data_IF_781728577032
#
_entry.id   IF_781728577032
#
_cell.length_a   1.000
_cell.length_b   1.000
_cell.length_c   1.000
_cell.angle_alpha   90.00
_cell.angle_beta   90.00
_cell.angle_gamma   90.00
#
_symmetry.space_group_name_H-M   'P 1'
#
loop_
_entity.id
_entity.type
_entity.pdbx_description
1 polymer ?
#
# COMPACT_ATOMS: atom_id res chain seq x y z
N UNK A 1 9.82 -35.30 -7.04
CA UNK A 1 10.87 -34.26 -7.82
C UNK A 1 10.44 -34.27 -9.34
N UNK A 2 11.36 -35.44 -9.91
CA UNK A 2 11.24 -35.52 -11.46
C UNK A 2 9.81 -34.57 -11.92
N UNK A 3 8.58 -34.98 -11.79
CA UNK A 3 7.17 -35.02 -12.23
C UNK A 3 7.29 -33.67 -11.71
N UNK A 4 6.95 -32.64 -10.79
CA UNK A 4 6.82 -31.29 -10.35
C UNK A 4 7.74 -30.38 -10.88
N UNK A 5 9.01 -31.00 -11.06
CA UNK A 5 10.43 -30.31 -12.06
C UNK A 5 9.71 -30.23 -13.68
N UNK A 6 8.87 -31.39 -14.13
CA UNK A 6 8.76 -31.38 -15.62
C UNK A 6 7.55 -30.67 -15.67
N UNK A 7 6.58 -30.30 -14.72
CA UNK A 7 4.99 -29.99 -14.64
C UNK A 7 5.25 -27.98 -14.57
N UNK A 8 6.42 -27.62 -13.69
CA UNK A 8 6.99 -26.18 -13.22
C UNK A 8 7.94 -25.65 -14.62
N UNK A 9 8.33 -26.67 -15.21
CA UNK A 9 9.17 -26.13 -16.68
C UNK A 9 7.91 -26.37 -17.70
N UNK A 10 7.38 -27.34 -17.87
CA UNK A 10 6.37 -27.39 -18.68
C UNK A 10 5.00 -25.87 -18.77
N UNK A 11 5.02 -25.43 -17.92
CA UNK A 11 4.40 -24.36 -17.43
C UNK A 11 5.22 -22.92 -17.94
N UNK A 12 6.42 -22.88 -17.78
CA UNK A 12 7.26 -21.99 -17.86
C UNK A 12 7.07 -22.37 -19.90
N UNK A 13 7.29 -23.43 -20.43
CA UNK A 13 7.42 -23.16 -21.73
C UNK A 13 6.14 -23.14 -22.03
N UNK A 14 4.91 -23.39 -21.57
CA UNK A 14 4.07 -23.04 -21.76
C UNK A 14 3.46 -21.51 -21.89
N UNK A 15 4.48 -20.37 -21.06
CA UNK A 15 4.76 -19.03 -21.27
C UNK A 15 4.20 -18.69 -20.09
N UNK A 16 4.52 -19.17 -18.75
CA UNK A 16 3.92 -18.63 -17.15
C UNK A 16 5.68 -18.23 -16.93
N UNK A 17 5.14 -16.80 -16.37
CA UNK A 17 6.21 -16.03 -15.88
C UNK A 17 7.15 -16.48 -14.20
N UNK A 18 8.21 -16.40 -13.78
CA UNK A 18 8.17 -16.51 -12.92
C UNK A 18 9.75 -15.58 -12.40
N UNK A 19 8.59 -14.73 -11.00
CA UNK A 19 10.30 -13.43 -10.63
C UNK A 19 10.55 -14.12 -9.16
N UNK A 20 11.48 -14.17 -8.89
CA UNK A 20 12.16 -14.24 -7.89
C UNK A 20 13.61 -13.18 -7.00
N UNK A 21 12.64 -12.62 -6.04
CA UNK A 21 13.46 -11.28 -5.24
C UNK A 21 14.52 -12.18 -4.47
N UNK A 22 15.39 -11.24 -4.07
CA UNK A 22 16.60 -11.14 -3.04
C UNK A 22 16.02 -11.45 -1.79
N UNK A 23 16.84 -11.30 -0.70
CA UNK A 23 16.07 -11.30 0.93
C UNK A 23 17.21 -12.40 1.40
N UNK A 24 17.07 -12.43 2.44
CA UNK A 24 17.14 -13.48 3.98
C UNK A 24 16.71 -15.30 3.35
N UNK A 25 15.57 -14.98 2.74
CA UNK A 25 14.68 -16.13 1.85
C UNK A 25 15.05 -16.26 0.04
N UNK A 26 15.58 -15.48 -0.21
CA UNK A 26 15.98 -15.27 -1.57
C UNK A 26 17.05 -16.04 -2.01
N UNK A 27 16.63 -16.80 -3.37
CA UNK A 27 18.11 -17.35 -4.08
C UNK A 27 19.14 -18.50 -2.97
N UNK A 28 20.38 -18.29 -2.38
CA UNK A 28 21.26 -19.14 -1.73
C UNK A 28 20.31 -18.79 -0.29
N UNK A 29 19.69 -18.32 0.04
CA UNK A 29 19.46 -18.38 1.64
C UNK A 29 20.24 -17.87 2.60
N UNK A 30 19.98 -17.29 3.78
CA UNK A 30 21.44 -17.04 4.81
C UNK A 30 20.44 -16.73 6.00
N UNK A 31 21.34 -17.06 7.37
CA UNK A 31 20.68 -17.00 8.63
C UNK A 31 19.84 -17.85 9.36
N UNK A 32 19.65 -19.20 8.33
CA UNK A 32 18.87 -20.25 8.62
C UNK A 32 17.99 -20.76 8.18
N UNK A 33 17.60 -19.56 6.70
CA UNK A 33 16.25 -19.88 6.25
C UNK A 33 16.97 -20.68 4.91
N UNK A 34 16.48 -21.67 4.54
CA UNK A 34 16.62 -22.89 3.50
C UNK A 34 17.21 -22.37 2.28
N UNK A 35 18.00 -22.91 1.26
CA UNK A 35 18.57 -22.48 -0.19
C UNK A 35 17.35 -22.85 -1.37
N UNK A 36 17.25 -22.21 -2.33
CA UNK A 36 16.50 -22.46 -3.64
C UNK A 36 17.28 -23.59 -4.28
N UNK A 37 18.71 -23.59 -4.37
CA UNK A 37 19.49 -24.59 -5.02
C UNK A 37 18.82 -25.68 -4.94
N UNK A 38 18.48 -26.46 -4.19
CA UNK A 38 18.32 -27.99 -3.96
C UNK A 38 17.26 -27.96 -3.74
N UNK A 39 15.98 -27.06 -4.43
CA UNK A 39 14.64 -27.17 -4.81
C UNK A 39 14.52 -27.36 -5.93
N UNK A 40 13.40 -27.76 -6.61
CA UNK A 40 12.65 -27.50 -8.27
C UNK A 40 12.81 -26.05 -8.54
N UNK A 41 12.74 -25.03 -8.04
CA UNK A 41 13.42 -23.74 -8.89
C UNK A 41 14.46 -23.93 -8.95
N UNK A 42 15.71 -24.26 -8.29
CA UNK A 42 17.01 -23.97 -8.51
C UNK A 42 17.61 -24.06 -10.18
N UNK A 43 17.08 -25.32 -10.99
CA UNK A 43 17.38 -25.14 -11.72
C UNK A 43 16.90 -24.52 -13.24
N UNK A 44 15.77 -23.84 -12.59
CA UNK A 44 14.85 -22.51 -13.71
C UNK A 44 15.64 -21.17 -13.32
N UNK A 45 15.78 -21.05 -12.29
CA UNK A 45 16.86 -19.88 -12.40
C UNK A 45 17.78 -19.59 -13.05
N UNK A 46 17.94 -17.82 -12.98
CA UNK A 46 18.97 -17.71 -14.25
C UNK A 46 20.13 -17.19 -13.60
N UNK A 47 20.69 -18.03 -12.63
CA UNK A 47 21.40 -17.89 -11.21
C UNK A 47 22.10 -19.02 -10.43
N UNK A 48 23.23 -19.02 -10.27
CA UNK A 48 23.32 -20.44 -9.22
C UNK A 48 23.30 -19.61 -8.05
N UNK A 49 22.51 -20.59 -7.09
CA UNK A 49 22.37 -19.86 -5.91
C UNK A 49 23.34 -20.73 -4.77
N UNK A 50 24.12 -19.95 -3.98
CA UNK A 50 25.27 -20.04 -3.01
C UNK A 50 24.95 -20.24 -1.60
N UNK A 51 24.29 -21.14 -0.86
CA UNK A 51 23.55 -21.32 0.22
C UNK A 51 24.60 -21.01 1.31
N UNK A 52 24.14 -20.03 2.81
CA UNK A 52 24.39 -19.48 3.24
C UNK A 52 25.38 -18.53 2.62
N UNK A 53 25.80 -18.26 1.75
CA UNK A 53 26.36 -16.49 1.18
C UNK A 53 25.43 -15.37 1.07
N UNK A 54 25.78 -14.78 1.43
CA UNK A 54 25.36 -12.91 1.51
C UNK A 54 26.63 -12.33 0.55
N UNK A 55 25.84 -11.66 -0.28
CA UNK A 55 26.87 -10.30 -1.41
C UNK A 55 27.57 -9.55 -0.58
N UNK A 56 28.96 -9.34 -0.83
CA UNK A 56 30.35 -8.41 -0.18
C UNK A 56 29.74 -6.72 -0.72
N UNK A 57 28.87 -7.15 -1.68
CA UNK A 57 28.21 -5.29 -2.12
C UNK A 57 27.86 -4.47 -1.12
N UNK A 58 27.91 -3.84 -0.37
CA UNK A 58 27.20 -3.16 0.50
C UNK A 58 26.47 -1.32 -0.57
N UNK A 59 26.05 -1.36 -0.51
CA UNK A 59 24.56 0.07 -1.03
C UNK A 59 25.29 0.63 -2.15
N UNK A 60 25.17 -0.44 -3.46
CA UNK A 60 26.05 0.16 -4.75
C UNK A 60 25.01 1.00 -5.25
N UNK A 61 25.07 1.95 -6.06
CA UNK A 61 24.56 2.90 -7.18
C UNK A 61 24.26 1.72 -8.66
N UNK A 62 23.40 1.98 -9.10
CA UNK A 62 22.67 1.25 -9.93
C UNK A 62 23.71 1.39 -11.04
N UNK A 63 23.71 0.64 -12.11
CA UNK A 63 24.24 1.15 -13.71
C UNK A 63 23.45 -0.23 -14.54
N UNK A 64 22.89 0.71 -15.36
CA UNK A 64 22.43 0.13 -16.68
C UNK A 64 23.47 -0.02 -17.57
N UNK A 65 23.52 -2.03 -18.16
CA UNK A 65 24.16 -2.40 -18.78
C UNK A 65 23.70 -2.98 -20.20
N UNK A 66 22.24 -3.04 -20.32
CA UNK A 66 21.37 -3.54 -21.56
C UNK A 66 20.14 -2.36 -21.23
N UNK A 67 20.86 -1.32 -21.79
CA UNK A 67 19.49 -0.17 -21.92
C UNK A 67 18.56 -0.09 -23.43
N UNK A 68 19.22 -1.20 -24.11
CA UNK A 68 18.06 -1.74 -25.20
C UNK A 68 16.92 -2.59 -24.82
N UNK A 69 17.14 -3.15 -23.45
CA UNK A 69 15.98 -3.76 -22.65
C UNK A 69 15.39 -3.33 -22.21
N UNK A 70 13.86 -3.31 -22.68
CA UNK A 70 12.44 -2.54 -21.68
C UNK A 70 12.82 -2.65 -20.78
N UNK A 71 12.49 -3.61 -19.94
CA UNK A 71 13.12 -3.41 -18.23
C UNK A 71 14.05 -2.09 -18.04
N UNK A 72 15.46 -2.38 -18.35
CA UNK A 72 16.26 -1.09 -18.21
C UNK A 72 16.50 -0.06 -19.03
N UNK A 73 15.37 0.47 -19.74
CA UNK A 73 15.19 1.27 -20.66
C UNK A 73 13.66 1.93 -19.67
N UNK A 74 13.05 1.47 -19.18
CA UNK A 74 11.56 1.62 -18.72
C UNK A 74 11.73 2.65 -17.30
N UNK A 75 12.58 3.20 -16.34
CA UNK A 75 13.01 3.90 -15.60
C UNK A 75 14.29 4.36 -15.65
N UNK A 76 14.71 5.78 -14.83
CA UNK A 76 16.16 6.11 -14.62
C UNK A 76 16.76 5.75 -13.86
N UNK A 77 16.81 4.02 -13.74
CA UNK A 77 17.23 3.29 -12.91
C UNK A 77 18.94 4.13 -12.46
N UNK A 78 19.53 4.58 -13.14
CA UNK A 78 20.79 5.43 -12.47
C UNK A 78 20.84 6.31 -11.47
N UNK A 79 19.80 7.10 -11.35
CA UNK A 79 18.99 8.22 -10.24
C UNK A 79 18.75 6.83 -9.35
N UNK A 80 17.99 6.12 -9.18
CA UNK A 80 17.64 5.54 -8.00
C UNK A 80 18.65 5.51 -6.64
N UNK A 81 18.03 5.52 -5.61
CA UNK A 81 18.84 5.79 -4.39
C UNK A 81 19.35 3.91 -4.56
N UNK A 82 20.02 3.67 -3.46
CA UNK A 82 21.23 2.42 -3.33
C UNK A 82 20.59 1.87 -2.53
N UNK A 83 20.69 0.20 -2.95
CA UNK A 83 19.72 -0.70 -1.99
C UNK A 83 21.14 -1.76 -1.54
N UNK A 84 20.93 -2.94 -0.28
CA UNK A 84 21.94 -3.75 -0.26
C UNK A 84 21.15 -5.25 -1.44
N UNK A 85 22.28 -5.35 -2.51
CA UNK A 85 21.99 -6.63 -2.86
C UNK A 85 22.59 -8.01 -1.49
N UNK A 86 21.61 -8.48 -1.22
CA UNK A 86 21.60 -9.09 -0.32
C UNK A 86 21.83 -10.50 -0.69
N UNK A 87 21.86 -11.28 -1.99
CA UNK A 87 22.07 -12.56 -2.24
C UNK A 87 23.48 -12.66 -2.90
N UNK A 88 24.27 -13.49 -2.83
CA UNK A 88 25.96 -13.78 -3.67
C UNK A 88 25.19 -14.97 -4.38
N UNK A 89 25.30 -14.89 -5.73
CA UNK A 89 24.72 -15.11 -6.64
C UNK A 89 25.52 -14.74 -8.04
N UNK A 90 25.88 -16.04 -8.74
CA UNK A 90 26.56 -15.91 -9.91
C UNK A 90 25.40 -16.63 -11.18
N UNK A 91 25.99 -15.70 -12.73
CA UNK A 91 25.33 -15.78 -13.38
C UNK A 91 25.63 -16.96 -14.61
N UNK A 92 24.25 -18.10 -14.75
CA UNK A 92 24.29 -19.23 -15.68
C UNK A 92 24.31 -18.61 -16.80
N UNK A 93 25.23 -19.29 -17.87
CA UNK A 93 25.26 -18.90 -19.33
C UNK A 93 24.34 -19.29 -19.52
N UNK A 94 24.03 -18.34 -20.99
CA UNK A 94 22.57 -17.95 -21.20
C UNK A 94 21.74 -16.94 -20.55
N UNK A 95 22.10 -16.31 -19.63
CA UNK A 95 21.14 -15.60 -18.97
C UNK A 95 21.77 -14.05 -18.80
N UNK A 96 20.96 -12.75 -18.47
CA UNK A 96 21.17 -11.53 -19.63
C UNK A 96 21.32 -11.02 -18.18
N UNK A 97 21.91 -9.95 -17.97
CA UNK A 97 21.99 -8.95 -16.85
C UNK A 97 21.38 -7.50 -17.15
N UNK A 98 20.48 -7.08 -16.71
CA UNK A 98 19.93 -5.67 -16.82
C UNK A 98 20.68 -4.77 -16.41
N UNK A 99 20.90 -4.99 -15.12
CA UNK A 99 20.83 -3.72 -14.49
C UNK A 99 22.43 -4.68 -13.23
N UNK A 100 23.50 -3.74 -13.15
CA UNK A 100 24.18 -4.40 -11.61
C UNK A 100 24.94 -3.00 -11.14
N UNK A 101 25.53 -3.43 -9.69
CA UNK A 101 26.49 -2.49 -9.08
C UNK A 101 27.23 -1.41 -9.77
N UNK A 102 26.97 -0.15 -9.97
CA UNK A 102 28.25 0.43 -10.40
C UNK A 102 29.65 0.36 -10.10
N UNK A 103 29.95 -0.79 -8.47
CA UNK A 103 31.40 -0.46 -8.62
C UNK A 103 32.32 -1.43 -8.80
N UNK A 104 33.24 -2.12 -8.77
CA UNK A 104 34.53 -2.95 -9.35
C UNK A 104 34.01 -3.98 -9.35
N UNK A 105 33.07 -4.70 -8.14
CA UNK A 105 32.39 -5.93 -8.05
C UNK A 105 31.47 -6.56 -9.24
N UNK A 106 30.86 -5.27 -10.00
CA UNK A 106 29.36 -5.64 -10.91
C UNK A 106 28.55 -6.72 -10.52
N UNK A 107 27.86 -6.54 -9.42
CA UNK A 107 27.32 -7.27 -8.88
C UNK A 107 25.47 -7.39 -9.62
N UNK A 108 25.49 -8.66 -9.74
CA UNK A 108 23.96 -8.48 -11.10
C UNK A 108 22.85 -7.89 -9.94
N UNK A 109 21.76 -6.86 -10.42
CA UNK A 109 20.65 -6.97 -9.59
C UNK A 109 19.66 -7.04 -9.66
N UNK A 110 19.71 -6.60 -11.21
CA UNK A 110 17.84 -7.05 -12.27
C UNK A 110 18.88 -7.99 -13.65
N UNK A 111 18.30 -9.36 -13.87
CA UNK A 111 18.53 -10.35 -14.63
C UNK A 111 17.19 -11.58 -15.26
N UNK A 112 17.93 -11.72 -16.12
CA UNK A 112 16.41 -12.73 -16.56
C UNK A 112 17.17 -13.58 -17.91
N UNK A 113 16.48 -14.92 -18.17
CA UNK A 113 16.45 -15.71 -19.24
C UNK A 113 15.10 -16.06 -19.32
N UNK A 114 15.15 -16.31 -20.41
CA UNK A 114 13.84 -17.22 -21.35
C UNK A 114 13.85 -18.73 -21.45
N UNK A 115 12.69 -19.47 -20.80
CA UNK A 115 12.56 -20.83 -20.63
C UNK A 115 11.45 -21.47 -21.58
N UNK A 116 11.83 -21.61 -23.27
CA UNK A 116 10.49 -21.78 -23.98
C UNK A 116 9.69 -20.56 -24.32
N UNK A 117 8.77 -20.45 -24.24
CA UNK A 117 7.97 -19.04 -23.97
C UNK A 117 8.01 -17.69 -23.14
N UNK A 118 8.54 -18.39 -21.67
CA UNK A 118 8.13 -18.23 -20.14
C UNK A 118 9.18 -17.39 -20.30
N UNK A 119 9.53 -16.66 -19.75
CA UNK A 119 10.47 -15.91 -18.97
C UNK A 119 10.41 -15.70 -17.45
N UNK A 120 12.17 -15.86 -16.51
CA UNK A 120 12.08 -15.74 -15.67
C UNK A 120 13.25 -15.02 -15.09
N UNK A 121 12.66 -13.59 -14.22
CA UNK A 121 13.40 -12.45 -13.71
C UNK A 121 13.57 -12.79 -12.39
N UNK A 122 14.34 -12.27 -11.93
CA UNK A 122 15.80 -12.34 -11.13
C UNK A 122 15.88 -10.81 -10.51
N UNK A 123 15.67 -10.34 -9.48
CA UNK A 123 16.18 -9.11 -9.01
C UNK A 123 16.15 -9.12 -7.30
N UNK A 124 17.75 -8.48 -6.82
CA UNK A 124 18.07 -8.40 -5.34
C UNK A 124 17.07 -7.86 -4.82
N UNK A 125 17.39 -8.21 -3.27
CA UNK A 125 16.26 -7.27 -2.07
C UNK A 125 15.78 -5.73 -2.27
N UNK A 126 15.18 -5.22 -3.34
CA UNK A 126 14.61 -3.90 -3.12
C UNK A 126 13.88 -3.64 -1.68
N UNK A 127 13.31 -4.37 -1.19
CA UNK A 127 12.31 -3.97 -0.03
C UNK A 127 12.91 -4.12 1.55
N UNK A 128 12.56 -3.76 2.79
CA UNK A 128 12.23 -3.95 3.90
C UNK A 128 13.58 -2.99 4.11
N UNK A 129 14.32 -3.62 5.06
CA UNK A 129 15.76 -2.93 5.61
C UNK A 129 16.72 -2.80 4.85
N UNK A 130 16.71 -3.67 3.68
CA UNK A 130 17.95 -3.81 2.66
C UNK A 130 17.54 -3.11 1.19
N UNK A 131 16.26 -2.53 1.14
CA UNK A 131 15.83 -1.77 0.22
C UNK A 131 15.47 -0.42 0.86
N UNK A 132 15.44 -0.07 1.89
CA UNK A 132 14.63 0.85 2.58
C UNK A 132 15.27 2.39 2.00
N UNK A 133 15.95 2.79 1.53
CA UNK A 133 16.50 3.89 0.42
C UNK A 133 15.79 4.23 -0.82
N UNK A 134 15.75 3.09 -1.49
CA UNK A 134 14.96 2.62 -2.44
C UNK A 134 13.80 2.38 -2.27
N UNK A 135 13.49 2.15 -1.36
CA UNK A 135 11.45 2.53 -1.36
C UNK A 135 11.43 3.91 -1.18
N UNK A 136 12.41 4.84 -0.69
CA UNK A 136 12.19 6.01 -1.01
C UNK A 136 12.01 6.95 -1.87
N UNK A 137 12.04 5.69 -3.42
CA UNK A 137 12.59 6.78 -4.56
C UNK A 137 11.13 6.30 -5.31
N UNK A 138 11.09 7.88 -5.71
CA UNK A 138 9.22 8.56 -6.43
C UNK A 138 8.82 6.96 -7.17
N UNK A 139 9.99 6.38 -8.03
CA UNK A 139 9.58 5.35 -9.16
C UNK A 139 9.67 3.96 -8.57
N UNK A 140 9.73 3.93 -6.89
CA UNK A 140 9.60 2.72 -6.35
C UNK A 140 8.75 1.59 -6.67
N UNK A 141 7.81 2.11 -6.58
CA UNK A 141 5.95 1.44 -6.98
C UNK A 141 6.29 1.26 -8.56
N UNK A 142 6.86 1.67 -9.45
CA UNK A 142 7.08 1.64 -10.79
C UNK A 142 7.75 0.49 -11.15
N UNK A 143 8.80 0.51 -10.55
CA UNK A 143 10.10 -0.37 -11.03
C UNK A 143 10.06 -1.97 -10.72
N UNK A 144 8.55 -2.33 -9.21
CA UNK A 144 8.15 -3.03 -8.58
C UNK A 144 7.86 -4.06 -9.95
N UNK A 145 6.61 -2.72 -10.07
CA UNK A 145 5.30 -2.98 -11.33
C UNK A 145 6.12 -4.06 -12.97
N UNK A 146 7.00 -2.65 -13.20
CA UNK A 146 7.33 -2.96 -14.80
C UNK A 146 8.18 -4.80 -14.55
N UNK A 147 8.94 -5.17 -13.49
CA UNK A 147 9.78 -6.33 -13.00
C UNK A 147 8.78 -6.91 -13.10
N UNK A 148 7.59 -7.16 -12.64
CA UNK A 148 6.12 -8.32 -12.81
C UNK A 148 5.47 -8.11 -14.21
N UNK A 149 5.53 -6.95 -14.63
CA UNK A 149 5.55 -7.04 -16.13
C UNK A 149 6.33 -7.49 -17.50
N UNK A 150 7.51 -7.27 -16.61
CA UNK A 150 8.80 -7.89 -17.60
C UNK A 150 8.40 -9.01 -17.44
N UNK A 151 8.48 -9.81 -16.42
CA UNK A 151 8.47 -11.14 -16.30
C UNK A 151 7.26 -12.15 -16.76
N UNK A 152 6.02 -11.63 -16.80
CA UNK A 152 4.70 -11.80 -17.35
C UNK A 152 5.03 -11.93 -19.20
N UNK A 153 6.07 -11.07 -19.77
CA UNK A 153 6.20 -11.04 -20.96
C UNK A 153 5.64 -9.85 -21.80
N UNK A 154 4.80 -9.03 -20.58
CA UNK A 154 3.84 -8.04 -21.46
C UNK A 154 5.00 -7.08 -21.57
N UNK A 155 4.30 -6.50 -22.60
CA UNK A 155 4.88 -4.79 -23.13
C UNK A 155 4.82 -3.91 -21.80
N UNK A 156 6.20 -3.34 -21.08
CA UNK A 156 6.29 -2.16 -19.92
C UNK A 156 5.64 -1.17 -20.92
N UNK A 157 5.10 -0.30 -20.17
CA UNK A 157 4.05 0.72 -20.77
C UNK A 157 5.42 2.05 -20.96
N UNK A 158 5.34 2.77 -22.26
CA UNK A 158 6.21 3.39 -23.06
C UNK A 158 6.02 5.16 -22.13
N UNK A 159 4.72 5.36 -21.81
CA UNK A 159 4.91 6.16 -21.14
C UNK A 159 4.70 7.08 -19.68
N UNK A 160 6.42 6.70 -19.25
CA UNK A 160 6.51 6.75 -17.78
C UNK A 160 5.86 8.06 -16.77
N UNK A 161 5.48 9.24 -17.68
CA UNK A 161 4.90 10.04 -17.03
C UNK A 161 3.44 10.21 -16.53
N UNK A 162 2.98 9.36 -17.48
CA UNK A 162 1.16 8.72 -17.43
C UNK A 162 1.00 7.93 -16.35
N UNK A 163 2.11 6.85 -16.15
CA UNK A 163 1.55 5.25 -15.90
C UNK A 163 2.20 5.52 -14.09
N UNK A 164 3.44 6.43 -13.83
CA UNK A 164 3.79 7.11 -12.82
C UNK A 164 2.85 7.72 -11.64
N UNK A 165 1.92 8.99 -12.64
CA UNK A 165 1.21 9.90 -12.35
C UNK A 165 -0.06 8.64 -11.78
N UNK A 166 -0.61 7.96 -12.67
CA UNK A 166 -1.99 7.02 -12.21
C UNK A 166 -1.74 5.99 -10.93
N UNK A 167 -0.87 5.61 -10.88
CA UNK A 167 0.23 5.02 -9.50
C UNK A 167 0.31 5.26 -8.86
N UNK A 168 0.64 6.71 -8.78
CA UNK A 168 0.76 7.89 -7.28
C UNK A 168 -0.74 8.01 -6.78
N UNK A 169 -1.24 8.49 -8.15
CA UNK A 169 -3.00 8.71 -7.79
C UNK A 169 -4.09 7.76 -7.41
N UNK A 170 -3.52 6.56 -7.91
CA UNK A 170 -3.99 5.17 -6.99
C UNK A 170 -3.99 5.17 -5.52
N UNK A 171 -2.64 5.21 -5.25
CA UNK A 171 -2.12 5.36 -3.40
C UNK A 171 -2.48 6.56 -3.03
N UNK A 172 -3.12 7.71 -3.46
CA UNK A 172 -3.40 8.59 -2.70
C UNK A 172 -5.13 8.36 -3.07
N UNK A 173 -6.17 7.90 -4.01
CA UNK A 173 -7.12 7.71 -3.75
C UNK A 173 -7.47 6.16 -3.21
N UNK A 174 -6.72 5.58 -2.25
CA UNK A 174 -6.45 4.54 -1.53
C UNK A 174 -6.31 4.97 0.02
N UNK A 175 -5.80 5.75 -0.06
CA UNK A 175 -5.53 6.61 1.08
C UNK A 175 -6.73 7.35 1.65
N UNK A 176 -7.60 8.22 0.56
CA UNK A 176 -8.71 9.09 0.51
C UNK A 176 -10.25 8.29 0.98
N UNK A 177 -9.88 7.20 0.22
CA UNK A 177 -11.31 5.73 0.41
C UNK A 177 -11.06 5.52 2.08
N UNK A 178 -10.11 5.11 2.77
CA UNK A 178 -9.66 4.73 4.25
C UNK A 178 -10.03 5.84 4.87
N UNK A 179 -9.84 7.17 4.46
CA UNK A 179 -10.52 8.47 5.20
C UNK A 179 -11.90 8.68 5.35
N UNK A 180 -12.60 8.75 4.20
CA UNK A 180 -13.69 8.10 3.91
C UNK A 180 -14.94 7.42 4.47
N UNK A 181 -14.56 6.03 4.34
CA UNK A 181 -14.77 5.11 5.26
C UNK A 181 -14.92 5.55 6.83
N UNK A 182 -13.37 6.08 7.35
CA UNK A 182 -13.50 6.43 8.85
C UNK A 182 -13.99 7.00 9.54
N UNK A 183 -14.47 8.16 7.65
CA UNK A 183 -15.25 9.62 8.72
C UNK A 183 -16.92 9.10 8.48
N UNK A 184 -17.34 7.88 7.94
CA UNK A 184 -18.85 6.89 8.16
C UNK A 184 -18.69 6.28 9.23
N UNK A 185 -17.67 5.83 9.42
CA UNK A 185 -17.77 5.14 10.73
C UNK A 185 -18.25 6.06 12.04
N UNK A 186 -17.49 7.18 11.60
CA UNK A 186 -17.42 8.12 12.49
C UNK A 186 -18.88 8.94 12.74
N UNK A 187 -19.60 8.92 11.31
CA UNK A 187 -20.84 9.66 11.80
C UNK A 187 -21.74 8.78 12.33
N UNK A 188 -21.47 7.39 11.68
CA UNK A 188 -22.44 6.56 11.92
C UNK A 188 -22.90 5.86 13.65
N UNK A 189 -21.57 5.68 14.42
CA UNK A 189 -21.76 6.28 15.79
C UNK A 189 -22.45 7.18 16.48
N UNK A 190 -22.54 8.30 15.83
CA UNK A 190 -23.53 9.33 16.52
C UNK A 190 -24.95 9.18 15.87
N UNK A 191 -25.07 8.10 14.92
CA UNK A 191 -26.90 8.19 14.29
C UNK A 191 -27.10 8.92 13.75
N UNK A 192 -25.79 9.70 13.19
CA UNK A 192 -25.89 10.60 11.85
C UNK A 192 -26.73 9.93 10.52
N UNK A 193 -27.11 10.72 10.51
CA UNK A 193 -27.63 10.20 8.40
C UNK A 193 -27.05 10.19 7.37
N UNK A 194 -26.65 9.18 7.23
CA UNK A 194 -25.73 8.82 6.25
C UNK A 194 -26.69 8.30 4.82
N UNK A 195 -27.45 8.07 4.85
CA UNK A 195 -27.96 7.73 3.53
C UNK A 195 -28.15 8.31 1.83
N UNK A 196 -27.64 9.36 2.32
CA UNK A 196 -27.30 10.40 0.63
C UNK A 196 -25.85 10.18 0.53
N UNK A 197 -24.52 9.90 1.25
CA UNK A 197 -23.39 9.77 1.28
C UNK A 197 -23.14 7.84 0.94
N UNK A 198 -24.13 7.10 1.39
CA UNK A 198 -23.93 5.91 1.18
C UNK A 198 -24.90 5.41 -0.26
N UNK A 199 -25.51 5.56 -0.90
CA UNK A 199 -26.43 5.86 -1.63
C UNK A 199 -25.11 6.05 -3.29
N UNK A 200 -24.54 6.83 -3.19
CA UNK A 200 -23.47 7.44 -3.61
C UNK A 200 -21.59 6.51 -3.75
N UNK A 201 -21.79 5.48 -2.91
CA UNK A 201 -20.76 4.85 -2.62
C UNK A 201 -20.39 4.13 -3.99
N UNK A 202 -21.56 3.60 -4.26
CA UNK A 202 -21.69 1.96 -5.14
C UNK A 202 -20.96 2.78 -6.60
N UNK A 203 -21.76 4.42 -7.17
CA UNK A 203 -21.70 4.83 -8.32
C UNK A 203 -19.65 5.14 -7.66
N UNK A 204 -19.18 5.71 -6.82
CA UNK A 204 -17.82 6.06 -6.60
C UNK A 204 -16.94 4.57 -7.38
N UNK A 205 -17.25 3.23 -6.05
CA UNK A 205 -16.89 2.06 -6.67
C UNK A 205 -16.90 1.67 -8.51
N UNK A 206 -17.95 2.26 -8.74
CA UNK A 206 -17.71 2.10 -10.39
C UNK A 206 -16.93 2.56 -11.15
N UNK A 207 -16.87 3.64 -11.13
CA UNK A 207 -15.87 5.01 -11.39
C UNK A 207 -14.59 4.66 -11.68
N UNK A 208 -13.99 3.65 -10.24
CA UNK A 208 -13.03 3.10 -9.66
C UNK A 208 -12.60 1.78 -10.62
N UNK A 209 -13.78 0.90 -10.81
CA UNK A 209 -13.85 -0.08 -11.25
C UNK A 209 -13.06 -0.27 -13.07
N UNK A 210 -14.11 0.87 -13.56
CA UNK A 210 -13.60 1.54 -14.94
C UNK A 210 -12.64 2.08 -15.22
N UNK A 211 -12.23 2.84 -14.18
CA UNK A 211 -10.06 2.83 -14.32
C UNK A 211 -9.15 2.24 -14.02
N UNK A 212 -9.67 0.85 -13.22
CA UNK A 212 -8.77 -0.16 -13.20
C UNK A 212 -8.66 -0.98 -14.44
N UNK A 213 -10.31 -1.28 -14.89
CA UNK A 213 -10.13 -2.05 -16.17
C UNK A 213 -9.57 -1.30 -17.55
N UNK A 214 -9.97 -0.22 -17.63
CA UNK A 214 -8.96 0.70 -18.82
C UNK A 214 -7.27 0.65 -18.20
N UNK A 215 -6.76 0.96 -17.19
CA UNK A 215 -5.50 0.33 -16.67
C UNK A 215 -5.49 -1.23 -17.43
N UNK A 216 -5.69 -1.79 -17.28
CA UNK A 216 -5.74 -3.65 -17.52
C UNK A 216 -5.40 -3.69 -19.05
N UNK A 217 -6.75 -2.81 -19.77
CA UNK A 217 -6.49 -2.67 -21.54
C UNK A 217 -5.66 -1.74 -21.33
N UNK A 218 -4.62 -1.40 -20.97
CA UNK A 218 -3.36 -0.32 -21.57
C UNK A 218 -4.21 0.83 -22.30
N UNK A 219 -5.35 1.37 -21.64
CA UNK A 219 -5.74 2.62 -22.11
C UNK A 219 -5.34 4.12 -20.80
N UNK A 220 -4.06 3.75 -21.07
CA UNK A 220 -3.58 4.95 -20.11
C UNK A 220 -4.40 6.33 -19.58
N UNK A 221 -4.30 6.70 -20.87
CA UNK A 221 -4.56 8.67 -20.47
C UNK A 221 -6.12 8.37 -19.90
N UNK A 222 -7.12 7.38 -20.62
CA UNK A 222 -8.72 7.26 -20.16
C UNK A 222 -8.61 6.64 -18.90
N UNK A 223 -7.64 5.75 -18.08
CA UNK A 223 -7.55 5.11 -16.65
C UNK A 223 -7.10 6.16 -16.25
N UNK A 224 -6.00 7.11 -16.55
CA UNK A 224 -6.02 8.34 -15.56
C UNK A 224 -6.53 9.79 -15.54
N UNK A 225 -7.62 9.55 -16.76
CA UNK A 225 -8.98 10.93 -16.09
C UNK A 225 -9.48 10.30 -15.65
N UNK A 226 -10.35 9.20 -15.52
CA UNK A 226 -11.70 8.48 -14.62
C UNK A 226 -10.83 8.19 -13.27
N UNK A 227 -9.50 7.39 -13.26
CA UNK A 227 -9.30 7.90 -11.47
C UNK A 227 -8.88 9.43 -11.02
N UNK A 228 -8.40 10.55 -11.72
CA UNK A 228 -8.94 11.70 -11.39
C UNK A 228 -10.40 11.72 -11.27
N UNK A 229 -11.14 11.76 -11.76
CA UNK A 229 -12.44 11.99 -11.60
C UNK A 229 -13.29 10.75 -10.17
N UNK A 230 -12.65 9.53 -9.89
CA UNK A 230 -12.98 9.30 -8.77
C UNK A 230 -12.56 9.48 -7.75
N UNK A 231 -11.15 10.49 -8.05
CA UNK A 231 -10.50 11.10 -6.21
C UNK A 231 -11.63 12.46 -6.27
N UNK A 232 -12.25 13.10 -7.16
CA UNK A 232 -12.18 14.32 -7.17
C UNK A 232 -14.19 14.13 -6.42
N UNK A 233 -14.88 12.69 -6.89
CA UNK A 233 -16.25 12.11 -6.10
C UNK A 233 -16.17 11.92 -4.49
N UNK A 234 -14.80 11.60 -4.65
CA UNK A 234 -14.37 10.72 -3.38
C UNK A 234 -14.21 11.83 -2.26
N UNK A 235 -13.43 12.64 -2.40
CA UNK A 235 -13.19 14.15 -1.66
C UNK A 235 -14.90 14.88 -1.96
N UNK A 236 -15.79 14.78 -2.48
CA UNK A 236 -17.32 15.16 -2.52
C UNK A 236 -17.34 14.57 -1.13
N UNK A 237 -17.59 13.24 -1.37
CA UNK A 237 -18.51 12.38 -0.30
C UNK A 237 -17.88 12.13 1.12
N UNK A 238 -16.57 12.66 0.95
CA UNK A 238 -16.02 13.03 2.03
C UNK A 238 -16.35 14.28 2.91
N UNK A 239 -16.57 15.42 2.23
CA UNK A 239 -17.31 16.53 2.65
C UNK A 239 -18.65 16.18 3.34
N UNK A 240 -19.41 15.48 2.40
CA UNK A 240 -21.09 14.94 3.04
C UNK A 240 -20.87 14.25 4.15
N UNK A 241 -19.79 13.59 4.67
CA UNK A 241 -19.60 12.75 5.81
C UNK A 241 -19.27 13.69 7.08
N UNK A 242 -18.35 14.71 6.27
CA UNK A 242 -18.00 15.88 7.37
C UNK A 242 -19.08 16.38 8.14
N UNK A 243 -20.04 17.50 7.06
CA UNK A 243 -20.84 17.82 7.19
C UNK A 243 -22.27 16.92 8.17
N UNK A 244 -22.32 15.64 7.95
CA UNK A 244 -23.25 14.60 8.51
C UNK A 244 -22.33 14.51 10.10
N UNK A 245 -21.52 14.55 10.21
CA UNK A 245 -20.63 14.52 11.18
C UNK A 245 -20.92 15.24 12.14
N UNK A 246 -20.89 16.86 11.66
CA UNK A 246 -20.85 18.13 12.12
C UNK A 246 -22.32 18.25 12.79
N UNK A 247 -23.10 18.11 12.18
CA UNK A 247 -24.45 17.88 12.54
C UNK A 247 -24.75 17.34 13.75
N UNK A 248 -24.42 15.92 13.13
CA UNK A 248 -24.70 15.02 14.47
C UNK A 248 -24.04 15.53 15.80
N UNK A 249 -22.68 15.70 16.05
CA UNK A 249 -22.04 16.83 16.99
C UNK A 249 -22.85 17.80 17.21
N UNK A 250 -23.21 18.72 16.66
CA UNK A 250 -24.37 19.79 17.43
C UNK A 250 -25.58 19.21 18.17
N UNK A 251 -25.94 18.46 18.06
CA UNK A 251 -27.29 18.10 18.19
C UNK A 251 -27.10 17.73 19.67
N UNK A 252 -25.39 16.51 20.04
CA UNK A 252 -25.28 16.00 20.89
C UNK A 252 -24.94 17.16 22.06
N UNK A 253 -24.26 18.62 21.45
CA UNK A 253 -24.12 19.60 22.52
C UNK A 253 -24.65 20.28 23.02
N UNK A 254 -25.75 20.41 22.72
CA UNK A 254 -27.15 20.94 22.50
C UNK A 254 -27.62 19.90 23.34
N UNK A 255 -27.79 19.28 23.81
CA UNK A 255 -28.59 17.92 24.25
C UNK A 255 -28.14 18.17 25.89
N UNK A 256 -26.46 17.52 25.79
CA UNK A 256 -25.30 17.66 27.26
C UNK A 256 -26.06 18.91 27.07
N UNK A 257 -25.80 20.32 26.87
CA UNK A 257 -26.00 21.35 27.61
C UNK A 257 -27.61 21.89 28.06
N UNK A 258 -28.63 21.25 27.29
CA UNK A 258 -29.69 21.06 28.07
C UNK A 258 -30.00 20.11 29.49
N UNK A 259 -29.13 19.06 29.27
CA UNK A 259 -29.04 18.07 30.61
C UNK A 259 -28.58 18.84 31.58
N UNK A 260 -27.06 19.46 31.47
CA UNK A 260 -26.56 20.01 32.22
C UNK A 260 -27.40 21.38 32.95
N UNK A 261 -28.00 21.86 32.02
CA UNK A 261 -29.05 23.10 32.62
C UNK A 261 -29.83 22.63 33.61
N UNK A 262 -30.99 21.31 32.81
CA UNK A 262 -31.73 21.12 33.55
C UNK A 262 -31.44 20.54 35.11
N UNK A 263 -30.43 19.42 34.87
CA UNK A 263 -29.90 19.22 36.31
C UNK A 263 -29.42 20.18 37.99
N UNK A 264 -28.76 21.29 36.83
CA UNK A 264 -28.67 22.43 37.69
C UNK A 264 -29.98 23.22 38.25
N UNK A 265 -31.00 23.55 37.31
CA UNK A 265 -32.43 23.69 37.99
C UNK A 265 -33.14 22.93 38.98
N UNK A 266 -33.09 21.57 38.77
CA UNK A 266 -33.76 21.02 39.81
C UNK A 266 -33.07 20.79 40.89
N UNK A 267 -31.63 20.68 40.83
CA UNK A 267 -30.80 20.41 42.08
C UNK A 267 -30.83 21.95 42.84
N UNK A 268 -31.19 23.31 42.21
CA UNK A 268 -31.03 24.42 42.49
C UNK A 268 -32.14 24.46 43.22
N UNK A 269 -34.06 24.19 42.79
CA UNK A 269 -35.00 24.32 43.41
C UNK A 269 -35.08 23.41 44.52
N UNK A 270 -34.12 21.91 44.45
CA UNK A 270 -34.58 21.21 45.18
C UNK A 270 -33.88 21.89 46.73
N UNK A 271 -32.96 22.56 46.17
CA UNK A 271 -31.87 23.28 47.25
C UNK A 271 -32.42 24.16 48.16
N UNK A 272 -33.02 25.46 46.88
CA UNK A 272 -34.05 26.60 47.28
C UNK A 272 -35.21 26.08 48.61
N UNK A 273 -35.64 24.92 48.12
CA UNK A 273 -37.20 24.41 48.64
C UNK A 273 -37.00 24.30 50.17
N UNK A 274 -35.56 23.47 50.59
CA UNK A 274 -35.28 23.16 51.64
C UNK A 274 -34.88 23.97 52.29
N UNK A 275 -34.17 25.07 51.89
CA UNK A 275 -33.99 26.46 52.62
C UNK A 275 -34.74 27.18 53.01
N UNK A 276 -36.07 27.26 52.32
CA UNK A 276 -37.42 28.02 52.49
C UNK A 276 -37.81 27.53 53.44
N UNK A 277 -38.25 26.08 53.12
CA UNK A 277 -39.00 24.92 54.80
C UNK A 277 -38.26 24.88 55.88
N UNK A 278 -36.63 25.29 56.01
CA UNK A 278 -35.94 25.42 56.98
C UNK A 278 -36.22 26.46 57.83
N UNK A 279 -36.09 27.78 56.91
CA UNK A 279 -36.68 29.05 57.33
C UNK A 279 -37.91 29.33 57.67
N UNK A 280 -38.51 28.64 57.25
CA UNK A 280 -40.02 28.52 57.67
C UNK A 280 -40.62 27.73 58.79
N UNK A 281 -40.02 26.64 59.18
CA UNK A 281 -40.49 26.46 60.44
C UNK A 281 -39.14 26.67 61.20
N UNK A 282 -38.86 27.49 61.42
CA UNK A 282 -37.81 28.02 62.58
C UNK A 282 -38.49 29.06 63.18
N UNK A 283 -39.42 28.73 63.82
CA UNK A 283 -40.42 29.29 64.99
C UNK A 283 -41.08 28.97 65.93
N UNK A 284 -40.93 27.76 66.61
CA UNK A 284 -41.84 27.88 67.92
C UNK A 284 -40.84 27.95 69.36
N UNK A 285 -41.19 29.38 69.61
CA UNK A 285 -40.89 29.23 71.27
C UNK A 285 -40.85 28.59 72.32
N UNK A 286 -39.75 28.25 72.55
CA UNK A 286 -39.61 26.98 73.75
C UNK A 286 -40.75 28.43 74.88
N UNK A 287 -41.65 27.73 75.76
CA UNK A 287 -42.63 28.35 76.47
C UNK A 287 -41.78 27.62 78.01
N UNK A 288 -41.24 29.08 78.40
CA UNK A 288 -40.37 29.22 79.61
C UNK A 288 -41.21 29.06 80.16
N UNK A 289 -41.44 27.63 81.39
CA UNK A 289 -42.62 27.17 82.42
C UNK A 289 -42.06 26.78 83.82
N UNK A 290 -42.21 27.98 84.74
CA UNK A 290 -41.85 27.95 85.75
C UNK A 290 -40.08 27.93 86.34
#
# INVERSE_FOLDING_TARGET
AELVLRVGCLRLEEGLGLTMTGGSQGFGGYGGFPSWRDTLIGPILPVDCFPGEHSKTYTPKLRVVAPENELGSSLPWEDAPCFFPYNFIEMRPGSTVIIESKDEKREPTHFYWDIGEGRVVGCQNIFGVFGCQFMDWEYFQDSVLNVYYYSAALPIPDDLYVIHEIRRKWHEYGLERKLLVSMIEFADKFNANLANVESQIDELNDIKRNADQLYLDQEYPEALQMIEEAMVESARLSGLAVEAKNLALFWIYIIEWLTVLGTLMITGTITWTLMVRKAAFKEVRATRSS
#
